data_IF_192701141088
#
_entry.id   IF_192701141088
#
_cell.length_a   1.000
_cell.length_b   1.000
_cell.length_c   1.000
_cell.angle_alpha   90.00
_cell.angle_beta   90.00
_cell.angle_gamma   90.00
#
_symmetry.space_group_name_H-M   'P 1'
#
loop_
_entity.id
_entity.type
_entity.pdbx_description
1 polymer ?
#
# COMPACT_ATOMS: atom_id res chain seq x y z
N UNK A 1 26.57 -26.55 -55.67
CA UNK A 1 27.07 -25.10 -54.44
C UNK A 1 25.50 -25.30 -53.30
N UNK A 2 25.82 -25.22 -52.04
CA UNK A 2 24.87 -24.81 -51.12
C UNK A 2 24.11 -23.66 -51.42
N UNK A 3 22.76 -23.21 -51.80
CA UNK A 3 22.33 -21.91 -51.53
C UNK A 3 22.34 -21.41 -49.96
N UNK A 4 23.19 -20.51 -49.66
CA UNK A 4 23.45 -19.55 -48.55
C UNK A 4 22.07 -18.78 -48.12
N UNK A 5 20.93 -18.13 -48.90
CA UNK A 5 20.19 -17.69 -48.60
C UNK A 5 19.22 -18.13 -47.59
N UNK A 6 18.69 -19.61 -47.52
CA UNK A 6 17.85 -19.65 -45.51
C UNK A 6 18.32 -19.63 -44.63
N UNK A 7 19.80 -19.59 -44.56
CA UNK A 7 20.83 -19.63 -43.47
C UNK A 7 20.36 -17.96 -42.66
N UNK A 8 20.63 -17.08 -44.09
CA UNK A 8 20.67 -15.67 -43.19
C UNK A 8 19.05 -15.56 -42.69
N UNK A 9 17.99 -15.71 -43.74
CA UNK A 9 17.13 -15.95 -42.86
C UNK A 9 17.01 -16.62 -41.48
N UNK A 10 17.10 -17.18 -41.50
CA UNK A 10 16.98 -18.15 -40.00
C UNK A 10 17.78 -17.65 -38.95
N UNK A 11 18.92 -16.67 -39.34
CA UNK A 11 20.01 -15.93 -38.57
C UNK A 11 19.15 -14.41 -38.14
N UNK A 12 18.44 -14.24 -39.08
CA UNK A 12 17.83 -12.68 -38.92
C UNK A 12 16.85 -13.05 -37.96
N UNK A 13 15.92 -14.24 -38.33
CA UNK A 13 14.93 -14.47 -37.05
C UNK A 13 14.87 -14.83 -35.87
N UNK A 14 16.54 -15.61 -35.57
CA UNK A 14 16.93 -16.03 -34.87
C UNK A 14 17.23 -14.34 -33.91
N UNK A 15 17.98 -13.31 -34.42
CA UNK A 15 18.24 -12.22 -33.85
C UNK A 15 16.99 -11.36 -33.50
N UNK A 16 16.00 -11.52 -34.39
CA UNK A 16 14.49 -11.00 -33.63
C UNK A 16 14.27 -11.80 -32.43
N UNK A 17 14.23 -12.67 -32.70
CA UNK A 17 13.65 -13.62 -30.90
C UNK A 17 14.70 -13.15 -30.02
N UNK A 18 15.97 -13.57 -29.87
CA UNK A 18 17.06 -12.86 -28.79
C UNK A 18 16.67 -11.49 -28.76
N UNK A 19 16.37 -10.55 -29.81
CA UNK A 19 16.35 -9.32 -29.31
C UNK A 19 15.05 -8.63 -28.64
N UNK A 20 13.87 -9.29 -28.84
CA UNK A 20 12.62 -9.07 -28.27
C UNK A 20 12.49 -9.73 -26.81
N UNK A 21 13.29 -11.21 -26.33
CA UNK A 21 13.63 -11.81 -25.25
C UNK A 21 14.15 -10.39 -24.31
N UNK A 22 15.37 -9.84 -24.81
CA UNK A 22 16.35 -9.16 -24.17
C UNK A 22 15.81 -7.82 -23.87
N UNK A 23 14.59 -7.53 -24.70
CA UNK A 23 13.63 -6.19 -24.24
C UNK A 23 12.66 -6.31 -23.58
N UNK A 24 12.36 -7.39 -23.14
CA UNK A 24 11.13 -7.78 -22.21
C UNK A 24 11.64 -8.17 -21.04
N UNK A 25 12.98 -8.48 -21.27
CA UNK A 25 13.44 -9.03 -19.81
C UNK A 25 13.90 -8.07 -18.65
N UNK A 26 14.69 -6.95 -20.01
CA UNK A 26 14.91 -5.50 -19.15
C UNK A 26 13.60 -4.69 -18.78
N UNK A 27 13.10 -4.90 -19.63
CA UNK A 27 11.38 -4.03 -19.12
C UNK A 27 11.13 -4.54 -17.92
N UNK A 28 11.17 -6.16 -17.45
CA UNK A 28 10.55 -6.97 -16.65
C UNK A 28 11.75 -6.42 -15.29
N UNK A 29 12.99 -6.51 -15.97
CA UNK A 29 13.87 -6.19 -14.30
C UNK A 29 13.69 -4.58 -14.02
N UNK A 30 13.79 -3.49 -14.50
CA UNK A 30 13.19 -2.40 -14.76
C UNK A 30 12.03 -2.36 -13.97
N UNK A 31 11.07 -3.09 -14.05
CA UNK A 31 9.69 -2.45 -13.28
C UNK A 31 10.01 -3.48 -12.15
N UNK A 32 10.89 -4.77 -11.66
CA UNK A 32 10.81 -5.05 -10.35
C UNK A 32 11.91 -4.67 -9.76
N UNK A 33 12.55 -3.33 -10.24
CA UNK A 33 13.88 -2.85 -9.74
C UNK A 33 12.71 -1.60 -8.55
N UNK A 34 12.01 -1.42 -9.84
CA UNK A 34 10.96 0.03 -9.08
C UNK A 34 10.20 -0.10 -8.17
N UNK A 35 9.49 -1.26 -8.10
CA UNK A 35 8.31 -2.15 -7.07
C UNK A 35 9.38 -2.15 -5.93
N UNK A 36 10.91 -2.25 -5.78
CA UNK A 36 11.32 -2.70 -4.47
C UNK A 36 10.90 -1.20 -3.65
N UNK A 37 11.86 -0.31 -4.00
CA UNK A 37 11.12 1.19 -3.13
C UNK A 37 10.45 1.61 -2.48
N UNK A 38 9.12 1.49 -3.91
CA UNK A 38 7.81 1.39 -3.50
C UNK A 38 6.97 1.06 -2.69
N UNK A 39 7.41 -0.22 -2.13
CA UNK A 39 6.95 -1.42 -1.54
C UNK A 39 7.15 -1.08 -0.24
N UNK A 40 8.84 -0.54 0.20
CA UNK A 40 9.36 0.30 0.79
C UNK A 40 8.88 1.09 1.50
N UNK A 41 8.19 2.10 1.42
CA UNK A 41 7.53 3.59 1.18
C UNK A 41 6.32 3.17 1.17
N UNK A 42 5.44 2.45 0.86
CA UNK A 42 4.13 1.51 1.70
C UNK A 42 3.87 1.76 2.85
N UNK A 43 5.74 0.51 3.25
CA UNK A 43 5.67 -0.16 4.42
C UNK A 43 5.62 1.10 5.52
N UNK A 44 6.47 2.39 4.99
CA UNK A 44 6.75 3.26 5.81
C UNK A 44 5.56 4.10 6.03
N UNK A 45 4.76 4.10 5.07
CA UNK A 45 3.25 4.95 5.54
C UNK A 45 2.55 4.37 6.48
N UNK A 46 2.48 2.64 6.20
CA UNK A 46 1.68 1.89 7.11
C UNK A 46 2.10 1.93 8.33
N UNK A 47 3.67 2.21 8.56
CA UNK A 47 4.05 2.15 9.52
C UNK A 47 3.67 3.60 10.92
N UNK A 48 3.86 4.31 9.58
CA UNK A 48 3.62 6.07 10.18
C UNK A 48 2.14 5.81 10.82
N UNK A 49 1.44 5.66 9.54
CA UNK A 49 -0.38 5.24 10.62
C UNK A 49 -0.42 4.33 11.31
N UNK A 50 0.05 3.04 11.71
CA UNK A 50 0.08 2.42 12.83
C UNK A 50 0.86 3.58 14.27
N UNK A 51 1.46 4.20 14.32
CA UNK A 51 1.68 4.89 15.05
C UNK A 51 1.56 6.10 15.65
N UNK A 52 1.09 6.85 14.78
CA UNK A 52 -0.13 7.70 14.73
C UNK A 52 -1.39 7.15 15.59
N UNK A 53 -1.94 5.96 15.27
CA UNK A 53 -2.98 5.19 16.21
C UNK A 53 -2.82 4.98 17.26
N UNK A 54 -1.22 4.11 17.51
CA UNK A 54 -0.74 3.98 18.92
C UNK A 54 -0.90 5.16 19.77
N UNK A 55 -0.53 6.43 19.30
CA UNK A 55 -0.45 7.70 20.28
C UNK A 55 -1.78 8.29 20.18
N UNK A 56 -2.67 8.22 19.77
CA UNK A 56 -4.15 8.67 19.21
C UNK A 56 -4.70 7.47 20.78
N UNK A 57 -4.75 5.92 20.70
CA UNK A 57 -4.91 5.12 21.51
C UNK A 57 -4.72 5.31 22.92
N UNK A 58 -3.52 5.89 23.18
CA UNK A 58 -2.85 6.34 24.35
C UNK A 58 -3.67 7.42 24.49
N UNK A 59 -3.50 8.50 23.87
CA UNK A 59 -4.37 9.86 23.96
C UNK A 59 -6.00 9.63 24.83
N UNK A 60 -6.44 8.52 23.65
CA UNK A 60 -8.30 8.38 24.51
C UNK A 60 -8.26 7.77 25.72
N UNK A 61 -7.20 6.59 25.79
CA UNK A 61 -7.37 5.98 27.19
C UNK A 61 -7.01 6.93 28.08
N UNK A 62 -6.21 7.86 27.93
CA UNK A 62 -6.11 8.69 29.37
C UNK A 62 -6.66 9.91 29.62
N UNK A 63 -7.27 10.52 28.62
CA UNK A 63 -8.15 11.55 28.48
C UNK A 63 -9.27 11.61 28.34
N UNK A 64 -9.75 10.22 28.40
CA UNK A 64 -11.62 10.22 28.40
C UNK A 64 -12.22 10.57 26.86
N UNK A 65 -10.95 11.13 26.18
CA UNK A 65 -12.13 12.19 24.81
C UNK A 65 -11.72 11.62 23.73
N UNK A 66 -12.76 11.59 22.90
CA UNK A 66 -12.26 11.88 21.09
C UNK A 66 -11.22 12.27 20.72
N UNK A 67 -10.59 11.59 19.69
CA UNK A 67 -9.62 12.30 19.42
C UNK A 67 -9.21 11.96 17.86
N UNK A 68 -8.76 13.37 16.93
CA UNK A 68 -9.07 12.70 15.58
C UNK A 68 -8.14 13.69 15.51
N UNK A 69 -6.76 13.19 14.15
CA UNK A 69 -6.13 13.21 13.52
C UNK A 69 -5.73 13.02 11.73
N UNK A 70 -5.61 14.34 11.27
CA UNK A 70 -5.32 14.61 9.47
C UNK A 70 -4.04 13.53 9.59
N UNK A 71 -4.08 12.75 8.49
CA UNK A 71 -3.34 12.37 8.23
C UNK A 71 -2.56 12.59 6.80
N UNK A 72 -1.33 13.64 7.01
CA UNK A 72 -1.01 14.06 5.45
C UNK A 72 -0.04 13.09 4.63
N UNK A 73 -1.13 12.15 3.97
CA UNK A 73 -0.56 11.13 2.81
C UNK A 73 -0.51 11.62 1.83
N UNK A 74 1.06 11.09 0.73
CA UNK A 74 0.78 11.19 -0.52
C UNK A 74 -0.11 11.24 -1.12
N UNK A 75 -0.52 11.43 -1.87
CA UNK A 75 -1.56 11.12 -3.42
C UNK A 75 -1.00 9.59 -3.85
N UNK A 76 0.31 9.53 -4.41
CA UNK A 76 0.89 8.26 -5.15
C UNK A 76 2.25 8.28 -4.73
N UNK A 77 2.31 6.82 -4.46
CA UNK A 77 4.26 6.04 -4.14
C UNK A 77 4.40 5.92 -5.66
N UNK A 78 5.77 6.41 -6.24
CA UNK A 78 5.94 6.68 -7.10
C UNK A 78 4.64 7.03 -8.40
N UNK A 79 5.12 5.99 -9.21
CA UNK A 79 3.61 6.23 -10.40
C UNK A 79 2.23 5.54 -9.84
N UNK A 80 2.24 4.89 -9.05
CA UNK A 80 1.12 4.32 -8.52
C UNK A 80 0.17 4.64 -7.26
N UNK A 81 -1.15 4.75 -7.35
CA UNK A 81 -1.61 4.68 -6.57
C UNK A 81 -1.78 3.50 -5.54
N UNK A 82 -2.28 3.93 -4.11
CA UNK A 82 -2.70 2.80 -3.17
C UNK A 82 -3.62 2.98 -2.47
N UNK A 83 -4.03 1.77 -1.54
CA UNK A 83 -5.21 1.78 -0.16
C UNK A 83 -4.28 1.01 0.40
N UNK A 84 -5.28 1.21 1.73
CA UNK A 84 -4.74 0.67 3.12
C UNK A 84 -6.12 0.90 3.84
N UNK A 85 -6.24 0.02 4.78
CA UNK A 85 -7.34 -0.92 5.62
C UNK A 85 -6.75 -1.10 6.42
N UNK A 86 -7.81 -0.29 7.79
CA UNK A 86 -7.74 -1.38 8.94
C UNK A 86 -8.23 -2.67 9.37
N UNK A 87 -7.26 -3.26 10.02
CA UNK A 87 -8.11 -4.84 10.30
C UNK A 87 -7.96 -5.42 11.13
N UNK A 88 -8.95 -5.90 12.27
CA UNK A 88 -8.49 -6.65 13.37
C UNK A 88 -9.06 -8.36 13.24
N UNK A 89 -8.18 -8.99 13.98
CA UNK A 89 -8.96 -10.35 14.85
C UNK A 89 -8.92 -10.19 15.98
N UNK A 90 -9.44 -11.38 16.63
CA UNK A 90 -10.15 -11.83 18.40
C UNK A 90 -8.89 -11.06 18.94
N UNK A 91 -7.73 -10.98 18.34
CA UNK A 91 -6.20 -10.55 19.70
C UNK A 91 -5.61 -9.21 19.36
N UNK A 92 -5.84 -8.99 17.63
CA UNK A 92 -4.38 -8.01 17.00
C UNK A 92 -4.83 -7.07 15.92
N UNK A 93 -4.68 -5.92 16.07
CA UNK A 93 -5.14 -5.19 14.93
C UNK A 93 -4.03 -4.55 14.29
N UNK A 94 -3.99 -4.83 12.98
CA UNK A 94 -3.22 -3.88 11.74
C UNK A 94 -3.61 -3.21 10.77
N UNK A 95 -2.38 -2.20 10.36
CA UNK A 95 -2.84 -1.78 8.99
C UNK A 95 -2.35 -2.68 7.87
N UNK A 96 -3.10 -2.73 7.09
CA UNK A 96 -2.78 -3.31 5.50
C UNK A 96 -2.92 -2.31 4.62
N UNK A 97 -2.18 -2.71 3.78
CA UNK A 97 -2.15 -2.04 2.24
C UNK A 97 -1.50 -2.50 1.46
N UNK A 98 -1.55 -1.76 0.11
CA UNK A 98 -1.07 -2.63 -1.63
C UNK A 98 -1.02 -1.26 -2.21
N UNK A 99 -0.06 -1.21 -2.95
CA UNK A 99 -0.19 -0.23 -4.10
C UNK A 99 -1.41 -0.70 -5.31
N UNK A 100 -1.62 0.04 -5.68
CA UNK A 100 -3.03 -0.15 -6.82
C UNK A 100 -4.08 -0.18 -6.42
N UNK A 101 -5.17 -1.01 -6.65
CA UNK A 101 -6.80 -0.60 -6.66
C UNK A 101 -6.98 -1.98 -5.58
N UNK A 102 -7.75 -1.83 -4.75
CA UNK A 102 -8.37 -2.95 -3.91
C UNK A 102 -8.91 -4.17 -4.36
N UNK A 103 -8.84 -4.13 -5.59
CA UNK A 103 -9.17 -6.00 -6.62
C UNK A 103 -8.36 -5.76 -7.54
N UNK A 104 -7.08 -5.40 -7.75
CA UNK A 104 -6.12 -6.09 -8.17
C UNK A 104 -5.15 -7.34 -7.72
N UNK A 105 -5.34 -7.89 -6.32
CA UNK A 105 -5.35 -9.06 -6.11
C UNK A 105 -3.30 -8.77 -5.96
N UNK A 106 -3.00 -7.61 -5.22
CA UNK A 106 -1.83 -6.88 -4.86
C UNK A 106 -1.37 -7.41 -3.76
N UNK A 107 0.17 -7.98 -3.37
CA UNK A 107 0.91 -8.80 -1.95
C UNK A 107 0.29 -7.44 -1.29
N UNK A 108 0.10 -8.01 -0.14
CA UNK A 108 -0.61 -6.45 0.91
C UNK A 108 0.50 -6.92 1.92
N UNK A 109 0.98 -5.60 2.52
CA UNK A 109 1.62 -5.48 3.06
C UNK A 109 0.74 -5.29 5.05
N UNK A 110 1.45 -6.21 5.80
CA UNK A 110 0.85 -5.52 7.02
C UNK A 110 1.99 -5.38 7.83
N UNK A 111 0.97 -4.37 8.62
CA UNK A 111 1.79 -3.37 10.06
C UNK A 111 0.83 -4.06 11.27
N UNK A 112 1.35 -4.56 12.10
CA UNK A 112 0.72 -4.92 13.43
C UNK A 112 0.64 -3.54 14.67
N UNK A 113 -0.63 -3.52 15.01
CA UNK A 113 -0.56 -2.09 16.13
C UNK A 113 -0.19 -2.73 17.10
N UNK A 114 0.49 -2.10 17.74
CA UNK A 114 1.01 -2.73 19.64
C UNK A 114 0.12 -2.52 20.50
N UNK A 115 -1.01 -1.65 20.37
CA UNK A 115 -1.81 -1.63 21.80
C UNK A 115 -3.34 -2.48 20.94
N UNK A 116 -3.63 -3.24 21.81
CA UNK A 116 -5.53 -3.53 21.39
C UNK A 116 -6.57 -2.59 21.58
N UNK A 117 -6.65 -1.97 20.35
CA UNK A 117 -7.85 -1.52 19.69
C UNK A 117 -8.76 -2.13 18.88
N UNK A 118 -9.90 -1.91 18.80
CA UNK A 118 -10.79 -2.72 17.72
C UNK A 118 -10.79 -1.35 17.00
N UNK A 119 -10.42 -2.12 15.46
CA UNK A 119 -10.34 -1.16 14.24
C UNK A 119 -10.91 -1.25 13.47
N UNK A 120 -11.66 -0.13 12.35
CA UNK A 120 -12.57 0.22 11.17
C UNK A 120 -12.00 1.07 10.31
N UNK A 121 -12.25 0.57 8.71
CA UNK A 121 -12.11 1.70 8.17
C UNK A 121 -11.37 1.34 6.80
N UNK A 122 -11.29 2.07 5.37
CA UNK A 122 -10.68 1.69 4.70
C UNK A 122 -10.46 3.11 3.61
N UNK A 123 -9.22 3.29 3.31
CA UNK A 123 -9.25 4.49 2.75
C UNK A 123 -7.86 3.86 1.29
N UNK A 124 -8.57 5.09 0.47
CA UNK A 124 -7.69 4.93 -1.20
C UNK A 124 -7.16 6.59 -1.04
N UNK A 125 -6.09 6.20 -1.50
CA UNK A 125 -5.20 7.43 -1.64
C UNK A 125 -6.11 8.02 -2.75
N UNK A 126 -7.22 8.01 -3.50
CA UNK A 126 -7.50 8.45 -4.60
C UNK A 126 -8.59 9.78 -4.33
N UNK A 127 -8.87 9.60 -2.63
CA UNK A 127 -10.10 10.48 -2.37
C UNK A 127 -9.44 11.92 -1.45
N UNK A 128 -8.16 11.64 -1.26
CA UNK A 128 -7.60 12.79 -0.69
C UNK A 128 -6.62 12.37 0.62
N UNK A 129 -6.65 13.58 1.77
CA UNK A 129 -6.32 13.39 2.62
C UNK A 129 -7.00 12.13 4.14
N UNK A 130 -6.13 11.47 4.55
CA UNK A 130 -6.85 10.14 5.28
C UNK A 130 -7.11 11.48 6.74
N UNK A 131 -8.17 10.13 7.32
CA UNK A 131 -8.34 10.63 9.01
C UNK A 131 -8.02 9.38 9.83
N UNK A 132 -7.41 9.95 11.03
CA UNK A 132 -7.35 8.38 12.12
C UNK A 132 -8.26 9.39 12.73
N UNK A 133 -9.53 8.67 13.78
CA UNK A 133 -10.38 9.21 14.66
C UNK A 133 -10.06 7.93 15.87
N UNK A 134 -9.93 8.17 16.77
CA UNK A 134 -10.31 7.39 18.31
C UNK A 134 -10.91 8.06 19.12
N UNK A 135 -11.44 6.94 19.56
CA UNK A 135 -12.58 6.68 20.32
C UNK A 135 -13.07 6.00 21.24
N UNK A 136 -13.91 6.18 22.72
CA UNK A 136 -14.13 5.17 23.35
C UNK A 136 -15.48 4.80 23.02
N UNK A 137 -15.56 3.25 22.75
CA UNK A 137 -16.80 2.87 22.67
C UNK A 137 -17.07 1.79 23.93
N UNK A 138 -17.82 2.45 25.03
CA UNK A 138 -17.86 1.68 26.63
C UNK A 138 -16.59 1.50 26.94
N UNK A 139 -16.23 0.35 27.03
CA UNK A 139 -14.36 0.08 27.45
C UNK A 139 -13.23 -0.30 26.13
N UNK A 140 -14.27 -0.09 25.19
CA UNK A 140 -13.22 -0.47 23.96
C UNK A 140 -12.32 0.59 23.37
N UNK A 141 -11.53 0.72 23.25
CA UNK A 141 -10.98 1.61 22.20
C UNK A 141 -11.16 1.26 21.16
N UNK A 142 -11.87 2.03 20.19
CA UNK A 142 -11.88 2.43 18.60
C UNK A 142 -11.47 2.97 18.34
N UNK A 143 -10.45 2.84 16.40
CA UNK A 143 -9.65 3.95 15.80
C UNK A 143 -10.61 2.86 14.67
N UNK A 144 -10.76 4.35 14.23
CA UNK A 144 -11.59 4.53 12.67
C UNK A 144 -10.55 5.38 11.53
N UNK A 145 -10.81 4.25 10.29
CA UNK A 145 -9.76 5.38 9.53
C UNK A 145 -10.35 5.43 8.04
N UNK A 146 -10.98 6.93 7.82
CA UNK A 146 -12.03 7.81 7.21
C UNK A 146 -11.44 8.57 5.82
N UNK A 147 -11.96 8.97 5.12
CA UNK A 147 -11.31 10.07 4.59
C UNK A 147 -12.03 11.45 5.48
N UNK A 148 -11.39 12.59 5.28
CA UNK A 148 -11.89 13.89 5.50
C UNK A 148 -12.59 14.26 4.69
N UNK A 149 -13.58 14.25 5.40
CA UNK A 149 -14.90 15.05 4.87
C UNK A 149 -15.11 16.09 5.78
N UNK A 150 -14.68 17.87 5.49
CA UNK A 150 -15.64 18.54 6.19
C UNK A 150 -17.40 18.45 6.03
N UNK A 151 -17.43 17.98 7.15
CA UNK A 151 -19.01 18.00 7.30
C UNK A 151 -19.06 20.07 7.47
N UNK A 152 -20.13 20.48 6.79
CA UNK A 152 -20.48 21.46 6.61
C UNK A 152 -21.25 22.46 8.11
#
# INVERSE_FOLDING_TARGET
>A
MPTIAPSYIYSFFALIAVSSILITSFGAYATTLRNVPEIGQLNSLLRYVATMGCELATLVETTNSTSKVILELPSRIGAKRFWMRLANDSRKAWVEGALGTIHEGSPTNQVYLRTAVAVLGNYSSEYGPAVLECFMNGSTITLHLGLWREDP
#
